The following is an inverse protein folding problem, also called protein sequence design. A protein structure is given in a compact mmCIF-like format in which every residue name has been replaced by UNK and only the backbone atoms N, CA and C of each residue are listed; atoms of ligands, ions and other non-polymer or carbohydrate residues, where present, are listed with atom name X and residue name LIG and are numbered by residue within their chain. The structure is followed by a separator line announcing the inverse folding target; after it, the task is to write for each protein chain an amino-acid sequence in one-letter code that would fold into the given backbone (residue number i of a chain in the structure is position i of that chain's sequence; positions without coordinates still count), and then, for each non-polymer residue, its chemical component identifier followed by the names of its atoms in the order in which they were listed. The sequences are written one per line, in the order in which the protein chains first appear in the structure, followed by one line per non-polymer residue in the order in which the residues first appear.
data_IF_743233747878
#
_entry.id   IF_743233747878
#
_cell.length_a   1.000
_cell.length_b   1.000
_cell.length_c   1.000
_cell.angle_alpha   90.00
_cell.angle_beta   90.00
_cell.angle_gamma   90.00
#
_symmetry.space_group_name_H-M   'P 1'
#
loop_
_entity.id
_entity.type
_entity.pdbx_description
1 polymer ?
#
# COMPACT_ATOMS: atom_id res chain seq x y z
N UNK A 1 -10.18 4.88 -4.92
CA UNK A 1 -8.83 4.45 -5.29
C UNK A 1 -7.42 5.23 -5.25
N UNK A 2 -6.34 4.95 -4.46
CA UNK A 2 -5.98 7.05 -4.70
C UNK A 2 -4.80 6.29 -6.60
N UNK A 3 -4.82 5.36 -6.56
CA UNK A 3 -4.02 4.96 -8.07
C UNK A 3 -4.43 5.14 -8.96
N UNK A 4 -5.89 5.53 -9.35
CA UNK A 4 -6.78 5.96 -10.08
C UNK A 4 -6.34 7.48 -10.17
N UNK A 5 -6.25 8.06 -8.92
CA UNK A 5 -6.11 9.98 -8.68
C UNK A 5 -4.52 10.23 -9.84
N UNK A 6 -4.28 11.14 -10.75
CA UNK A 6 -2.82 11.82 -11.34
C UNK A 6 -2.61 12.79 -9.75
N UNK A 7 -1.68 12.24 -9.37
CA UNK A 7 -0.52 13.11 -8.64
C UNK A 7 0.07 14.58 -9.33
N UNK A 8 -0.40 15.81 -9.10
CA UNK A 8 -0.36 16.82 -9.32
C UNK A 8 0.57 17.68 -8.61
N UNK A 9 1.30 17.09 -7.51
CA UNK A 9 2.52 17.61 -6.78
C UNK A 9 4.00 16.63 -6.58
N UNK A 10 4.95 17.28 -6.39
CA UNK A 10 5.81 16.48 -6.01
C UNK A 10 5.97 15.30 -4.42
N UNK A 11 5.44 15.93 -4.22
CA UNK A 11 4.98 14.85 -2.91
C UNK A 11 4.05 14.25 -3.12
N UNK A 12 2.73 14.18 -3.57
CA UNK A 12 1.83 13.22 -4.23
C UNK A 12 2.45 12.10 -4.88
N UNK A 13 3.42 12.82 -6.21
CA UNK A 13 4.32 11.76 -7.08
C UNK A 13 5.34 10.65 -5.88
N UNK A 14 5.81 11.48 -5.20
CA UNK A 14 6.56 10.99 -3.87
C UNK A 14 5.44 9.44 -2.90
N UNK A 15 4.54 9.96 -2.65
CA UNK A 15 3.21 9.20 -2.23
C UNK A 15 2.61 7.83 -2.62
N UNK A 16 2.45 8.26 -3.82
CA UNK A 16 1.80 7.47 -5.15
C UNK A 16 2.70 6.52 -5.47
N UNK A 17 4.23 6.71 -5.80
CA UNK A 17 5.23 5.70 -6.00
C UNK A 17 5.52 4.84 -5.04
N UNK A 18 5.20 4.84 -3.72
CA UNK A 18 5.33 4.27 -2.52
C UNK A 18 4.27 3.70 -2.21
N UNK A 19 2.96 3.86 -3.01
CA UNK A 19 1.94 3.51 -2.73
C UNK A 19 2.00 2.10 -4.17
N UNK A 20 2.32 2.65 -5.26
CA UNK A 20 2.50 1.58 -6.44
C UNK A 20 3.30 0.14 -6.04
N UNK A 21 4.47 1.00 -5.19
CA UNK A 21 5.50 -0.16 -4.90
C UNK A 21 4.75 -1.01 -3.46
N UNK A 22 3.75 -0.69 -2.55
CA UNK A 22 3.63 -1.35 -1.57
C UNK A 22 2.56 -2.31 -2.35
N UNK A 23 2.12 -2.26 -3.47
CA UNK A 23 0.38 -2.50 -3.86
C UNK A 23 1.11 -3.77 -4.54
N UNK A 24 2.69 -3.74 -5.33
CA UNK A 24 3.32 -4.63 -5.90
C UNK A 24 3.87 -5.45 -5.30
N UNK A 25 4.07 -5.41 -3.91
CA UNK A 25 4.74 -6.39 -3.21
C UNK A 25 3.20 -7.22 -2.65
N UNK A 26 2.08 -6.50 -2.46
CA UNK A 26 1.21 -7.19 -1.90
C UNK A 26 0.87 -8.20 -2.78
N UNK A 27 0.97 -7.99 -4.40
CA UNK A 27 0.33 -8.90 -5.06
C UNK A 27 1.52 -9.90 -5.39
N UNK A 28 2.62 -9.93 -4.98
CA UNK A 28 3.59 -10.65 -5.02
C UNK A 28 3.86 -11.77 -3.89
N UNK A 29 3.20 -11.29 -2.46
CA UNK A 29 3.16 -12.51 -1.68
C UNK A 29 2.18 -13.53 -1.75
N UNK A 30 2.78 -14.53 -1.03
CA UNK A 30 1.82 -15.81 -1.04
C UNK A 30 1.18 -15.64 0.91
N UNK A 31 1.53 -14.81 1.27
CA UNK A 31 0.94 -14.71 2.63
C UNK A 31 -0.64 -13.76 2.80
N UNK A 32 -1.65 -14.28 3.01
CA UNK A 32 -2.80 -14.02 3.41
C UNK A 32 -3.16 -12.95 4.00
N UNK A 33 -2.48 -12.31 5.22
CA UNK A 33 -2.32 -10.96 5.86
C UNK A 33 -1.13 -10.64 5.17
N UNK A 34 -0.89 -9.66 4.43
CA UNK A 34 0.63 -8.55 3.79
C UNK A 34 1.11 -8.14 4.57
N UNK A 35 0.71 -7.64 6.05
CA UNK A 35 1.65 -7.28 6.99
C UNK A 35 2.61 -8.73 7.95
N UNK A 36 2.38 -9.81 7.27
CA UNK A 36 3.37 -10.90 7.49
C UNK A 36 4.61 -10.95 6.49
N UNK A 37 4.32 -10.22 5.59
CA UNK A 37 5.50 -10.03 4.32
C UNK A 37 6.04 -9.16 4.71
N UNK A 38 7.73 -9.63 5.26
CA UNK A 38 8.90 -8.50 5.21
C UNK A 38 8.97 -7.86 4.37
N UNK A 39 9.03 -8.09 2.68
CA UNK A 39 9.10 -7.16 1.72
C UNK A 39 7.75 -6.27 1.56
N UNK A 40 6.45 -6.18 2.23
CA UNK A 40 5.58 -5.55 2.08
C UNK A 40 5.71 -4.20 3.34
N UNK A 41 6.63 -4.82 4.51
CA UNK A 41 6.75 -4.42 5.84
C UNK A 41 7.86 -3.46 5.79
N UNK A 42 8.97 -3.76 4.55
CA UNK A 42 10.34 -2.66 4.16
C UNK A 42 9.26 -1.54 3.34
N UNK A 43 8.49 -1.61 2.61
CA UNK A 43 7.90 -0.86 1.40
C UNK A 43 7.02 0.11 2.54
N UNK A 44 6.06 -0.10 3.19
CA UNK A 44 5.21 0.82 4.53
C UNK A 44 6.31 1.31 5.08
N UNK A 45 7.37 1.24 5.87
CA UNK A 45 8.65 1.83 6.57
C UNK A 45 8.96 2.66 6.24
N UNK A 46 9.28 2.36 4.12
CA UNK A 46 9.38 3.50 3.85
C UNK A 46 8.78 4.83 3.40
N UNK A 47 7.13 4.51 3.49
CA UNK A 47 6.55 5.62 3.49
C UNK A 47 6.16 6.16 4.65
N UNK A 48 6.11 4.79 5.84
CA UNK A 48 5.87 6.03 6.95
C UNK A 48 6.84 7.05 7.48
N UNK A 49 8.28 6.53 7.04
CA UNK A 49 9.57 7.41 6.89
C UNK A 49 9.15 8.65 5.96
N UNK A 50 8.58 8.39 4.90
CA UNK A 50 8.12 9.63 4.05
C UNK A 50 7.43 10.74 4.56
N UNK A 51 6.47 10.06 5.05
CA UNK A 51 4.99 11.05 5.58
C UNK A 51 5.73 11.48 6.80
N UNK A 52 6.17 10.75 7.67
CA UNK A 52 6.74 11.55 9.00
C UNK A 52 7.52 12.86 8.89
N UNK A 53 8.75 12.42 7.43
CA UNK A 53 9.71 13.73 7.37
C UNK A 53 8.99 14.70 6.23
N UNK A 54 7.40 14.48 5.80
CA UNK A 54 7.20 15.77 4.83
C UNK A 54 5.50 16.07 5.32
N UNK A 55 5.23 15.59 6.19
CA UNK A 55 3.97 15.25 6.18
C UNK A 55 3.06 14.37 4.97
N UNK A 56 2.05 14.09 5.73
CA UNK A 56 1.41 13.82 4.20
C UNK A 56 0.40 14.73 3.20
N UNK A 57 0.30 14.73 2.06
CA UNK A 57 -0.49 15.63 1.26
C UNK A 57 -1.92 15.43 1.67
N UNK A 58 -2.79 16.30 1.16
CA UNK A 58 -4.31 16.56 1.49
C UNK A 58 -4.64 15.58 1.10
N UNK A 59 -4.34 14.69 0.09
CA UNK A 59 -4.85 13.59 -0.89
C UNK A 59 -4.97 12.18 -0.18
N UNK A 60 -3.54 12.07 0.23
CA UNK A 60 -3.32 10.94 1.30
C UNK A 60 -3.92 11.08 2.47
N UNK A 61 -4.36 12.10 3.47
CA UNK A 61 -4.88 12.26 4.35
C UNK A 61 -6.38 12.23 4.02
N UNK A 62 -6.87 12.96 3.02
CA UNK A 62 -8.32 12.45 2.72
C UNK A 62 -8.68 11.15 2.49
N UNK A 63 -7.86 10.15 2.22
CA UNK A 63 -8.04 8.59 1.55
C UNK A 63 -7.55 7.34 2.56
N UNK A 64 -6.39 7.78 2.92
CA UNK A 64 -6.12 7.30 3.97
C UNK A 64 -5.94 7.30 5.80
N UNK A 65 -6.61 8.52 6.08
CA UNK A 65 -6.19 9.18 7.27
C UNK A 65 -7.61 8.65 8.27
N UNK A 66 -7.90 8.00 9.20
CA UNK A 66 -9.07 7.86 9.82
C UNK A 66 -10.30 6.88 9.01
N UNK A 67 -9.51 6.55 8.15
CA UNK A 67 -10.32 5.51 7.13
C UNK A 67 -9.53 4.51 6.39
N UNK A 68 -10.06 3.58 6.09
CA UNK A 68 -10.03 2.08 5.10
C UNK A 68 -9.88 2.71 3.82
N UNK A 69 -8.40 3.26 2.88
CA UNK A 69 -8.73 3.68 1.98
C UNK A 69 -8.22 2.10 1.06
N UNK A 70 -8.85 2.45 -0.61
CA UNK A 70 -7.80 0.99 -1.70
C UNK A 70 -7.03 1.63 -2.24
N UNK A 71 -6.11 0.76 -1.96
CA UNK A 71 -4.67 0.58 -2.64
C UNK A 71 -5.28 -0.53 -3.71
N UNK A 72 -5.76 -1.23 -4.33
CA UNK A 72 -6.06 -1.83 -4.84
C UNK A 72 -7.54 -2.95 -4.82
N UNK A 73 -7.93 -3.49 -5.72
CA UNK A 73 -9.15 -4.50 -5.65
C UNK A 73 -9.70 -4.75 -4.58
N UNK A 74 -8.62 -5.36 -3.87
CA UNK A 74 -8.24 -6.40 -2.78
C UNK A 74 -8.00 -5.80 -1.29
N UNK A 75 -7.14 -4.67 -1.53
CA UNK A 75 -6.13 -4.11 -0.53
C UNK A 75 -6.31 -2.77 -0.33
N UNK A 76 -7.03 -2.66 1.21
CA UNK A 76 -7.28 -1.62 1.98
C UNK A 76 -6.27 -1.30 2.88
N UNK A 77 -5.70 0.14 3.11
CA UNK A 77 -4.94 0.71 3.84
C UNK A 77 -5.06 1.86 4.73
N UNK A 78 -4.94 1.76 5.82
CA UNK A 78 -5.06 3.78 6.94
C UNK A 78 -4.16 3.66 7.10
N UNK A 79 -3.94 5.14 7.39
CA UNK A 79 -2.67 5.70 8.12
C UNK A 79 -3.28 6.29 9.38
N UNK A 80 -2.44 5.96 10.74
CA UNK A 80 -2.69 6.26 11.70
C UNK A 80 -2.45 7.84 11.76
N UNK A 81 -2.39 9.10 12.35
CA UNK A 81 -2.24 10.09 12.08
C UNK A 81 -1.23 10.63 13.42
N UNK A 82 -1.52 10.21 14.31
CA UNK A 82 -1.00 9.90 15.88
C UNK A 82 -0.06 8.77 16.15
N UNK A 83 0.52 7.91 15.37
CA UNK A 83 1.19 6.88 15.76
C UNK A 83 2.28 7.20 14.21
N UNK A 84 2.09 7.72 13.44
CA UNK A 84 2.84 7.82 12.22
C UNK A 84 2.73 5.99 11.64
N UNK A 85 1.81 4.93 11.74
CA UNK A 85 1.92 4.16 11.41
C UNK A 85 0.76 3.50 10.72
N UNK A 86 1.19 2.82 9.28
CA UNK A 86 0.29 1.93 8.23
C UNK A 86 -0.46 0.50 8.99
N UNK A 87 -1.70 0.34 9.11
CA UNK A 87 -2.36 -0.51 8.71
C UNK A 87 -2.35 -1.60 7.29
N UNK A 88 -2.34 -2.35 7.04
CA UNK A 88 -2.36 -2.60 5.64
C UNK A 88 -3.46 -4.27 5.39
N UNK A 89 -4.83 -4.47 4.77
CA UNK A 89 -4.71 -6.10 4.83
C UNK A 89 -5.76 -6.27 3.43
N UNK A 90 -6.38 -7.32 3.57
CA UNK A 90 -7.04 -7.87 2.39
C UNK A 90 -8.23 -8.11 2.34
N UNK A 91 -8.83 -7.60 1.65
CA UNK A 91 -10.45 -7.42 1.83
C UNK A 91 -11.10 -9.16 1.24
N UNK A 92 -10.00 -9.87 0.35
CA UNK A 92 -10.70 -11.26 -0.56
C UNK A 92 -9.41 -12.33 0.20
N UNK A 93 -9.72 -13.60 0.22
CA UNK A 93 -9.15 -14.35 0.44
C UNK A 93 -7.88 -14.73 -0.53
N UNK A 94 -7.03 -14.91 -0.47
CA UNK A 94 -5.62 -15.65 -1.18
C UNK A 94 -6.20 -16.24 -2.70
N UNK A 95 -6.88 -17.28 -2.59
CA UNK A 95 -7.46 -18.54 -3.50
C UNK A 95 -8.70 -17.36 -4.30
N UNK A 96 -9.16 -16.56 -4.11
CA UNK A 96 -10.28 -15.26 -4.59
C UNK A 96 -9.61 -13.89 -5.41
N UNK A 97 -8.13 -13.38 -4.89
CA UNK A 97 -7.03 -12.81 -5.85
C UNK A 97 -6.83 -13.71 -6.87
N UNK A 98 -7.23 -13.37 -8.15
CA UNK A 98 -7.07 -13.45 -9.32
C UNK A 98 -5.89 -14.06 -9.52
N UNK A 99 -6.03 -15.22 -10.49
CA UNK A 99 -4.59 -15.82 -10.30
C UNK A 99 -3.74 -15.43 -10.83
N UNK A 100 -2.33 -15.06 -10.28
CA UNK A 100 -1.35 -14.89 -10.42
C UNK A 100 -0.28 -15.89 -9.88
N UNK A 101 -0.81 -16.97 -10.72
CA UNK A 101 -0.21 -18.16 -11.15
C UNK A 101 1.48 -17.49 -11.22
N UNK A 102 2.21 -17.90 -10.41
CA UNK A 102 3.89 -17.98 -9.86
C UNK A 102 4.44 -18.40 -11.42
N UNK A 103 5.08 -16.70 -11.62
CA UNK A 103 5.99 -16.76 -12.54
C UNK A 103 7.19 -17.52 -12.08
N UNK A 104 6.84 -18.79 -12.17
CA UNK A 104 7.84 -20.05 -11.77
C UNK A 104 9.08 -19.61 -13.10
N UNK A 105 10.37 -19.62 -12.34
CA UNK A 105 11.72 -18.55 -12.86
C UNK A 105 12.30 -20.15 -12.88
N UNK A 106 11.72 -20.68 -14.34
CA UNK A 106 12.15 -21.73 -15.35
C UNK A 106 13.68 -21.47 -15.66
N UNK A 107 14.62 -22.23 -14.10
CA UNK A 107 16.25 -22.83 -14.46
C UNK A 107 16.21 -23.77 -14.59
#
# INVERSE_FOLDING_TARGET
MILTNTPKTDKERAEHFHLVSIRFACLLTTKQDPMECERVQQRIEKLERQLMACNPSQLFTKMFENRAGEIGSELAMRYNYNTGRITLWRNTPLHQSGTVFQLRASI
#
